data_IF_739676563034
#
_entry.id   IF_739676563034
#
_cell.length_a   1.000
_cell.length_b   1.000
_cell.length_c   1.000
_cell.angle_alpha   90.00
_cell.angle_beta   90.00
_cell.angle_gamma   90.00
#
_symmetry.space_group_name_H-M   'P 1'
#
loop_
_entity.id
_entity.type
_entity.pdbx_description
1 polymer ?
#
# COMPACT_ATOMS: atom_id res chain seq x y z
N UNK A 1 40.64 -23.55 -32.98
CA UNK A 1 39.25 -23.77 -33.26
C UNK A 1 38.40 -23.94 -32.35
N UNK A 2 37.56 -23.40 -31.84
CA UNK A 2 37.00 -21.55 -31.92
C UNK A 2 36.47 -21.23 -30.66
N UNK A 3 36.51 -20.40 -30.21
CA UNK A 3 36.12 -19.63 -28.75
C UNK A 3 35.07 -19.11 -29.45
N UNK A 4 33.86 -19.67 -28.68
CA UNK A 4 32.27 -19.14 -29.03
C UNK A 4 31.79 -18.20 -27.63
N UNK A 5 32.43 -16.52 -28.13
CA UNK A 5 32.29 -15.60 -27.27
C UNK A 5 30.51 -15.50 -27.93
N UNK A 6 29.37 -15.21 -26.79
CA UNK A 6 28.27 -14.96 -26.85
C UNK A 6 28.34 -13.25 -26.27
N UNK A 7 28.32 -12.74 -27.02
CA UNK A 7 27.93 -11.38 -27.11
C UNK A 7 26.82 -10.81 -27.30
N UNK A 8 25.75 -10.60 -27.05
CA UNK A 8 24.78 -9.15 -27.09
C UNK A 8 23.29 -10.38 -27.30
N UNK A 9 22.21 -9.63 -26.64
CA UNK A 9 21.05 -8.22 -26.14
C UNK A 9 20.65 -8.44 -25.06
N UNK A 10 20.78 -7.63 -24.45
CA UNK A 10 19.65 -7.03 -22.68
C UNK A 10 19.28 -6.37 -23.66
N UNK A 11 18.07 -6.34 -24.28
CA UNK A 11 16.96 -5.58 -24.98
C UNK A 11 15.95 -5.59 -23.99
N UNK A 12 16.34 -4.26 -23.30
CA UNK A 12 15.12 -3.29 -22.93
C UNK A 12 13.68 -3.63 -22.94
N UNK A 13 12.96 -4.00 -21.86
CA UNK A 13 11.44 -3.83 -21.49
C UNK A 13 11.33 -3.18 -20.60
N UNK A 14 11.51 -2.00 -20.36
CA UNK A 14 11.20 -1.30 -19.27
C UNK A 14 9.99 -0.49 -19.81
N UNK A 15 8.88 -1.49 -19.26
CA UNK A 15 7.37 -1.19 -18.93
C UNK A 15 6.83 -0.31 -18.37
N UNK A 16 6.97 1.45 -18.59
CA UNK A 16 5.20 1.66 -18.26
C UNK A 16 5.32 2.09 -16.57
N UNK A 17 6.20 2.62 -15.65
CA UNK A 17 5.97 3.56 -15.13
C UNK A 17 6.84 2.70 -13.93
N UNK A 18 7.95 3.83 -14.02
CA UNK A 18 8.99 4.18 -12.94
C UNK A 18 8.07 5.47 -12.54
N UNK A 19 7.71 5.01 -10.98
CA UNK A 19 7.24 5.91 -10.42
C UNK A 19 8.66 7.19 -9.74
N UNK A 20 8.52 8.34 -10.57
CA UNK A 20 9.81 9.09 -9.79
C UNK A 20 9.96 8.97 -8.55
N UNK A 21 10.93 8.42 -7.49
CA UNK A 21 11.05 8.25 -6.18
C UNK A 21 11.23 9.63 -5.62
N UNK A 22 10.39 10.23 -4.73
CA UNK A 22 10.63 11.28 -3.88
C UNK A 22 11.27 10.65 -2.50
N UNK A 23 12.13 12.17 -2.36
CA UNK A 23 12.37 12.32 -1.07
C UNK A 23 11.57 12.11 0.13
N UNK A 24 12.00 11.69 1.13
CA UNK A 24 11.38 11.51 1.88
C UNK A 24 10.99 12.89 2.84
N UNK A 25 11.21 13.88 2.69
CA UNK A 25 11.05 15.16 3.15
C UNK A 25 9.50 15.97 2.07
N UNK A 26 9.96 15.81 0.84
CA UNK A 26 8.68 15.88 -0.11
C UNK A 26 8.24 15.31 0.01
N UNK A 27 7.74 13.73 0.26
CA UNK A 27 6.37 13.10 0.67
C UNK A 27 5.83 13.47 2.06
N UNK A 28 6.92 13.70 3.17
CA UNK A 28 6.00 14.39 4.17
C UNK A 28 5.24 15.73 4.10
N UNK A 29 5.93 16.57 3.14
CA UNK A 29 5.17 18.10 3.19
C UNK A 29 3.70 17.48 2.43
N UNK A 30 4.01 16.52 1.39
CA UNK A 30 2.59 16.52 0.60
C UNK A 30 1.81 15.67 1.59
N UNK A 31 2.07 14.92 2.74
CA UNK A 31 1.30 14.48 4.08
C UNK A 31 0.64 15.50 4.60
N UNK A 32 1.53 16.45 4.91
CA UNK A 32 1.22 17.70 5.80
C UNK A 32 0.07 18.11 4.97
N UNK A 33 0.18 18.31 4.16
CA UNK A 33 -1.07 19.25 3.24
C UNK A 33 -2.49 18.50 2.86
N UNK A 34 -2.33 17.28 3.92
CA UNK A 34 -3.98 16.21 3.76
C UNK A 34 -4.35 15.77 5.47
N UNK A 35 -3.70 16.82 6.02
CA UNK A 35 -4.07 16.86 7.26
C UNK A 35 -5.49 17.71 7.36
N UNK A 36 -6.58 17.25 8.54
CA UNK A 36 -7.58 18.57 8.68
C UNK A 36 -8.42 18.49 6.93
N UNK A 37 -8.40 17.66 6.28
CA UNK A 37 -9.70 17.52 4.89
C UNK A 37 -10.46 16.74 5.42
N UNK A 38 -11.58 17.43 5.42
CA UNK A 38 -13.08 16.29 5.92
C UNK A 38 -13.71 15.50 4.84
N UNK A 39 -14.24 14.29 4.91
CA UNK A 39 -14.64 13.59 3.93
C UNK A 39 -15.86 13.52 4.11
N UNK A 40 -16.68 13.61 2.97
CA UNK A 40 -18.29 14.11 3.26
C UNK A 40 -18.60 11.84 3.35
N UNK A 41 -18.35 11.15 2.90
CA UNK A 41 -18.55 10.05 2.61
C UNK A 41 -17.31 8.73 2.84
N UNK A 42 -17.83 7.91 2.87
CA UNK A 42 -17.37 6.92 2.58
C UNK A 42 -16.28 6.63 1.54
N UNK A 43 -16.36 7.03 0.77
CA UNK A 43 -15.63 6.80 -0.98
C UNK A 43 -14.65 8.06 -0.74
N UNK A 44 -14.59 9.01 -0.25
CA UNK A 44 -13.76 9.92 -0.13
C UNK A 44 -13.01 9.79 0.82
N UNK A 45 -13.35 9.05 1.89
CA UNK A 45 -12.28 8.77 2.97
C UNK A 45 -10.93 7.76 2.65
N UNK A 46 -12.07 6.57 1.27
CA UNK A 46 -11.33 5.81 0.92
C UNK A 46 -10.14 6.31 0.10
N UNK A 47 -10.77 7.20 -1.08
CA UNK A 47 -9.79 7.77 -1.68
C UNK A 47 -8.66 8.77 -1.11
N UNK A 48 -8.84 9.12 -0.20
CA UNK A 48 -7.72 10.11 0.80
C UNK A 48 -6.66 9.11 1.50
N UNK A 49 -7.00 8.12 2.17
CA UNK A 49 -6.15 7.11 2.28
C UNK A 49 -5.24 6.54 1.50
N UNK A 50 -6.33 5.82 0.18
CA UNK A 50 -5.28 5.69 -0.69
C UNK A 50 -4.25 6.69 -1.40
N UNK A 51 -5.06 7.91 -1.73
CA UNK A 51 -3.74 8.94 -2.10
C UNK A 51 -2.52 8.87 -1.25
N UNK A 52 -2.94 8.97 0.14
CA UNK A 52 -1.67 8.88 1.64
C UNK A 52 -0.78 7.40 1.41
N UNK A 53 -0.92 7.11 0.78
CA UNK A 53 -0.80 5.31 0.41
C UNK A 53 -0.15 5.12 -0.70
N UNK A 54 -0.20 5.92 -1.74
CA UNK A 54 0.62 6.25 -2.79
C UNK A 54 1.60 6.66 -2.78
N UNK A 55 1.70 8.28 -1.77
CA UNK A 55 2.32 9.16 -1.62
C UNK A 55 3.40 8.39 -0.64
N UNK A 56 3.08 7.54 0.69
CA UNK A 56 4.37 6.72 0.74
C UNK A 56 5.32 5.68 0.26
N UNK A 57 4.20 5.38 -0.58
CA UNK A 57 5.15 4.34 -1.79
C UNK A 57 5.84 4.64 -2.66
N UNK A 58 6.28 6.30 -3.00
CA UNK A 58 6.77 7.16 -3.82
C UNK A 58 8.38 7.33 -2.67
N UNK A 59 8.48 6.61 -1.92
CA UNK A 59 9.80 7.00 -0.95
C UNK A 59 10.03 5.89 -0.96
N UNK A 60 9.56 4.91 -0.97
CA UNK A 60 10.20 3.21 -0.95
C UNK A 60 11.29 2.49 -2.04
N UNK A 61 12.23 2.85 -1.16
CA UNK A 61 13.38 2.52 -2.44
C UNK A 61 13.32 0.28 -2.41
N UNK A 62 12.83 0.19 -3.47
CA UNK A 62 12.86 -1.54 -3.54
C UNK A 62 14.20 -1.83 -3.61
N UNK A 63 15.20 -2.26 -2.44
CA UNK A 63 15.93 -2.90 -2.58
C UNK A 63 15.58 -4.96 -2.71
N UNK A 64 16.22 -5.63 -3.62
CA UNK A 64 16.47 -7.19 -3.64
C UNK A 64 17.51 -7.58 -2.79
N UNK A 65 18.13 -7.21 -2.08
CA UNK A 65 19.50 -7.31 -1.53
C UNK A 65 19.25 -7.44 0.23
N UNK A 66 19.36 -8.89 0.11
CA UNK A 66 18.89 -9.77 1.15
C UNK A 66 19.63 -9.02 2.34
N UNK A 67 21.16 -8.90 2.59
CA UNK A 67 22.16 -8.85 3.00
C UNK A 67 21.93 -7.03 3.66
N UNK A 68 21.52 -6.26 2.83
CA UNK A 68 21.21 -4.88 3.43
C UNK A 68 19.58 -4.87 3.44
N UNK A 69 18.95 -5.89 4.04
CA UNK A 69 17.40 -5.58 3.83
C UNK A 69 16.93 -5.08 5.41
N UNK A 70 16.05 -3.99 5.40
CA UNK A 70 15.60 -3.62 6.68
C UNK A 70 14.22 -4.80 7.02
N UNK A 71 14.28 -5.01 8.22
CA UNK A 71 13.03 -5.71 9.45
C UNK A 71 11.76 -4.73 8.72
N UNK A 72 10.71 -5.63 7.98
CA UNK A 72 9.32 -5.03 8.33
C UNK A 72 8.90 -5.53 9.55
N UNK A 73 8.37 -4.36 9.94
CA UNK A 73 7.52 -4.15 11.40
C UNK A 73 6.19 -3.74 10.51
N UNK A 74 5.01 -4.45 11.24
CA UNK A 74 3.63 -3.94 10.84
C UNK A 74 3.27 -3.09 12.56
N UNK A 75 2.61 -2.19 12.57
CA UNK A 75 2.31 -1.31 13.33
C UNK A 75 0.97 -1.00 13.90
N UNK A 76 0.10 -1.74 12.68
CA UNK A 76 -1.35 -1.67 12.91
C UNK A 76 -1.96 -1.65 14.44
N UNK A 77 -2.33 -1.43 15.25
CA UNK A 77 -3.29 -1.98 16.17
C UNK A 77 -4.41 -2.76 16.46
N UNK A 78 -5.02 -2.47 14.91
CA UNK A 78 -6.59 -2.82 14.58
C UNK A 78 -6.46 -3.88 13.98
N UNK A 79 -7.28 -5.08 14.38
CA UNK A 79 -7.51 -6.44 13.65
C UNK A 79 -7.34 -6.17 11.70
N UNK A 80 -7.88 -4.76 11.30
CA UNK A 80 -8.06 -4.56 10.28
C UNK A 80 -7.61 -2.95 10.05
N UNK A 81 -6.95 -2.74 9.15
CA UNK A 81 -6.20 -1.48 8.53
C UNK A 81 -7.78 -0.35 8.29
N UNK A 82 -7.61 0.71 8.56
CA UNK A 82 -8.46 1.32 8.10
C UNK A 82 -9.01 2.00 6.81
N UNK A 83 -7.84 1.70 5.63
CA UNK A 83 -7.73 1.78 4.49
C UNK A 83 -9.01 0.65 3.64
N UNK A 84 -8.95 -0.61 4.21
CA UNK A 84 -9.28 -1.43 4.02
C UNK A 84 -10.59 -1.53 4.66
N UNK A 85 -10.93 -1.28 5.66
CA UNK A 85 -12.72 -1.13 6.59
C UNK A 85 -13.46 -0.16 5.05
N UNK A 86 -12.66 0.75 4.81
CA UNK A 86 -13.77 1.62 4.06
C UNK A 86 -13.76 0.95 2.36
N UNK A 87 -12.57 0.24 2.02
CA UNK A 87 -12.74 -0.38 1.23
C UNK A 87 -13.76 -1.83 0.73
N UNK A 88 -13.89 -2.56 2.33
CA UNK A 88 -14.51 -3.31 2.40
C UNK A 88 -16.66 -2.84 2.07
N UNK A 89 -16.29 -1.53 3.03
CA UNK A 89 -17.94 -0.70 2.97
C UNK A 89 -18.02 -0.46 1.89
N UNK A 90 -17.05 -0.06 0.69
CA UNK A 90 -17.65 0.29 -0.71
C UNK A 90 -17.88 -0.25 -1.47
N UNK A 91 -17.13 -1.96 -1.18
CA UNK A 91 -17.42 -3.10 -2.17
C UNK A 91 -18.63 -3.87 -1.84
N UNK A 92 -18.96 -3.12 -0.52
CA UNK A 92 -20.25 -4.46 0.37
C UNK A 92 -19.90 -5.49 0.57
N UNK A 93 -18.56 -6.00 1.17
CA UNK A 93 -17.69 -7.04 1.41
C UNK A 93 -17.68 -7.29 2.99
N UNK A 94 -18.51 -6.95 3.74
CA UNK A 94 -18.35 -6.73 5.14
C UNK A 94 -19.16 -8.13 5.82
N UNK A 95 -18.75 -8.80 6.61
CA UNK A 95 -19.59 -10.19 7.19
C UNK A 95 -20.80 -9.40 8.56
N UNK A 96 -21.82 -9.96 8.72
CA UNK A 96 -22.99 -10.20 9.31
C UNK A 96 -22.20 -9.59 10.76
N UNK A 97 -21.02 -9.81 10.95
CA UNK A 97 -19.98 -10.66 12.30
C UNK A 97 -18.95 -9.44 12.78
N UNK A 98 -18.79 -8.39 11.71
CA UNK A 98 -18.26 -7.25 11.40
C UNK A 98 -19.15 -5.69 11.34
N UNK A 99 -20.63 -6.04 12.28
CA UNK A 99 -21.52 -4.37 11.72
C UNK A 99 -21.80 -4.57 13.19
N UNK A 100 -22.93 -3.24 13.47
CA UNK A 100 -23.23 -3.18 14.62
C UNK A 100 -25.12 -3.79 14.61
N UNK A 101 -25.87 -4.43 15.03
CA UNK A 101 -27.26 -4.41 14.65
C UNK A 101 -27.98 -3.68 13.93
N UNK A 102 -27.27 -1.96 13.67
CA UNK A 102 -28.02 -1.70 12.19
C UNK A 102 -27.86 -1.48 10.98
N UNK A 103 -26.34 -2.46 10.98
CA UNK A 103 -25.93 -2.58 10.10
C UNK A 103 -25.04 -1.85 9.35
N UNK A 104 -24.56 -0.98 10.32
CA UNK A 104 -23.56 0.06 10.45
C UNK A 104 -22.17 -0.52 10.61
N UNK A 105 -21.10 -0.23 9.94
CA UNK A 105 -19.61 -1.14 10.66
C UNK A 105 -19.22 -0.84 11.54
N UNK A 106 -18.59 -2.03 12.26
CA UNK A 106 -17.96 -2.30 13.54
C UNK A 106 -16.16 -2.22 13.34
N UNK A 107 -15.84 -1.23 13.39
CA UNK A 107 -14.33 -0.97 13.30
C UNK A 107 -13.30 -2.18 13.85
N UNK A 108 -14.29 -2.18 15.88
CA UNK A 108 -13.57 -2.83 16.75
C UNK A 108 -13.40 -4.42 16.06
N UNK A 109 -14.64 -5.04 15.53
CA UNK A 109 -15.01 -6.14 14.76
C UNK A 109 -14.39 -6.55 13.33
N UNK A 110 -13.68 -5.71 12.95
CA UNK A 110 -13.53 -5.99 11.50
C UNK A 110 -11.93 -6.43 11.52
N UNK A 111 -11.76 -7.95 10.72
CA UNK A 111 -10.62 -8.18 10.24
C UNK A 111 -10.42 -8.27 9.31
N UNK A 112 -9.17 -8.27 9.18
CA UNK A 112 -8.37 -8.41 8.13
C UNK A 112 -8.01 -9.19 6.67
N UNK A 113 -8.93 -9.10 5.75
CA UNK A 113 -9.40 -10.23 4.94
C UNK A 113 -8.03 -11.14 4.70
N UNK A 114 -7.23 -12.09 4.09
CA UNK A 114 -6.49 -13.08 3.81
C UNK A 114 -6.52 -12.79 2.25
N UNK A 115 -5.45 -11.88 1.86
CA UNK A 115 -4.67 -11.45 0.71
C UNK A 115 -4.28 -13.34 -0.20
N UNK A 116 -5.12 -13.96 -0.78
CA UNK A 116 -3.91 -15.21 -1.72
C UNK A 116 -3.27 -14.27 -2.83
N UNK A 117 -1.85 -15.04 -2.92
CA UNK A 117 -0.98 -14.71 -3.86
C UNK A 117 0.15 -13.41 -3.26
N UNK A 118 1.01 -13.62 -2.58
CA UNK A 118 2.04 -12.30 -2.44
C UNK A 118 3.19 -12.61 -3.94
N UNK A 119 2.72 -13.09 -4.74
CA UNK A 119 3.63 -12.61 -6.20
C UNK A 119 3.19 -11.28 -6.68
N UNK A 120 4.04 -10.37 -7.05
CA UNK A 120 3.85 -9.26 -7.56
C UNK A 120 3.23 -7.88 -7.25
N UNK A 121 2.65 -8.30 -5.50
CA UNK A 121 1.98 -7.34 -5.13
C UNK A 121 2.97 -6.50 -4.20
N UNK A 122 1.94 -5.27 -4.48
CA UNK A 122 3.02 -3.93 -4.19
C UNK A 122 3.19 -4.35 -2.53
N UNK A 123 4.32 -3.53 -1.84
CA UNK A 123 4.45 -4.21 -0.28
C UNK A 123 3.64 -3.92 0.00
N UNK A 124 3.06 -4.02 1.43
CA UNK A 124 2.27 -3.42 2.19
C UNK A 124 3.06 -1.99 2.69
N UNK A 125 2.25 -1.15 3.62
CA UNK A 125 2.80 -0.04 4.09
C UNK A 125 2.85 -0.59 5.66
N UNK A 126 4.30 -0.31 6.04
CA UNK A 126 5.07 0.10 7.45
C UNK A 126 4.89 1.40 7.76
N UNK A 127 4.61 2.01 9.62
CA UNK A 127 4.74 3.14 9.69
C UNK A 127 6.18 3.65 9.80
N UNK A 128 6.90 3.11 9.75
CA UNK A 128 8.63 3.36 10.05
C UNK A 128 8.86 4.46 8.65
N UNK A 129 8.38 5.24 8.63
CA UNK A 129 8.91 6.82 8.31
C UNK A 129 10.13 7.05 8.84
#
# INVERSE_FOLDING_TARGET
>A
MAKVERHVENTKVESVAEKMLLSKSAVARQLKRMIGRVCENDYDKYQLLDERDRLMHRSRLKSTDVDNATVMQGFCRDMCPEKERYMRVIQKRLSIYECHNDGSIAPELTVKEYSRSAADQVKTLSLNF
#
